data_IF_161867732234
#
_entry.id   IF_161867732234
#
_cell.length_a   1.000
_cell.length_b   1.000
_cell.length_c   1.000
_cell.angle_alpha   90.00
_cell.angle_beta   90.00
_cell.angle_gamma   90.00
#
_symmetry.space_group_name_H-M   'P 1'
#
loop_
_entity.id
_entity.type
_entity.pdbx_description
1 polymer ?
#
# COMPACT_ATOMS: atom_id res chain seq x y z
N UNK A 1 -14.83 -35.23 -0.14
CA UNK A 1 -13.72 -35.07 1.08
C UNK A 1 -13.12 -36.55 1.81
N UNK A 2 -13.83 -37.90 2.12
CA UNK A 2 -13.12 -38.91 2.90
C UNK A 2 -12.13 -39.62 1.75
N UNK A 3 -12.86 -39.54 0.78
CA UNK A 3 -12.00 -40.24 -0.60
C UNK A 3 -10.55 -39.41 -0.88
N UNK A 4 -10.41 -38.59 -0.92
CA UNK A 4 -9.53 -37.46 -1.33
C UNK A 4 -8.47 -37.58 -0.23
N UNK A 5 -8.72 -37.49 1.00
CA UNK A 5 -7.86 -37.68 1.89
C UNK A 5 -7.63 -39.53 2.23
N UNK A 6 -8.08 -40.22 2.11
CA UNK A 6 -8.17 -41.62 1.97
C UNK A 6 -6.66 -42.05 0.80
N UNK A 7 -7.19 -41.47 -0.47
CA UNK A 7 -6.31 -41.67 -1.61
C UNK A 7 -4.65 -40.67 -1.55
N UNK A 8 -4.95 -39.70 -0.71
CA UNK A 8 -3.74 -38.84 -0.56
C UNK A 8 -2.74 -39.93 0.26
N UNK A 9 -2.71 -40.44 1.12
CA UNK A 9 -1.92 -41.43 1.72
C UNK A 9 -0.96 -42.72 1.09
N UNK A 10 -2.18 -42.97 -0.08
CA UNK A 10 -1.36 -43.57 -1.25
C UNK A 10 -0.94 -43.56 -2.04
N UNK A 11 -1.45 -44.37 -3.67
CA UNK A 11 -0.57 -43.91 -4.83
C UNK A 11 -1.17 -42.65 -5.68
N UNK A 12 -0.18 -41.82 -6.47
CA UNK A 12 -0.43 -40.81 -6.64
C UNK A 12 -1.27 -41.34 -7.95
N UNK A 13 -1.32 -42.10 -8.75
CA UNK A 13 -1.81 -43.16 -9.95
C UNK A 13 -3.78 -43.08 -9.70
N UNK A 14 -3.94 -43.75 -8.70
CA UNK A 14 -5.55 -43.62 -8.23
C UNK A 14 -6.09 -42.54 -8.00
N UNK A 15 -5.45 -41.30 -7.26
CA UNK A 15 -5.69 -40.00 -7.12
C UNK A 15 -5.78 -39.46 -8.07
N UNK A 16 -4.92 -39.13 -8.96
CA UNK A 16 -5.00 -38.95 -10.21
C UNK A 16 -6.75 -39.04 -11.03
N UNK A 17 -6.48 -40.17 -11.32
CA UNK A 17 -7.50 -41.28 -11.71
C UNK A 17 -9.40 -40.77 -11.20
N UNK A 18 -8.93 -40.54 -9.94
CA UNK A 18 -10.49 -40.30 -9.25
C UNK A 18 -10.33 -39.04 -9.28
N UNK A 19 -9.55 -37.63 -9.47
CA UNK A 19 -9.73 -36.41 -9.19
C UNK A 19 -10.08 -36.33 -10.56
N UNK A 20 -9.59 -37.06 -12.14
CA UNK A 20 -10.01 -36.46 -13.56
C UNK A 20 -11.73 -36.79 -13.82
N UNK A 21 -12.39 -37.71 -12.55
CA UNK A 21 -13.55 -38.19 -12.49
C UNK A 21 -14.46 -37.56 -12.40
N UNK A 22 -14.21 -36.09 -11.32
CA UNK A 22 -14.56 -34.82 -10.44
C UNK A 22 -15.20 -33.94 -11.62
N UNK A 23 -15.97 -33.32 -11.43
CA UNK A 23 -16.47 -32.03 -12.21
C UNK A 23 -15.64 -30.90 -11.31
N UNK A 24 -15.36 -29.84 -12.13
CA UNK A 24 -15.01 -29.10 -11.88
C UNK A 24 -16.26 -28.20 -10.50
N UNK A 25 -17.40 -27.84 -10.68
CA UNK A 25 -18.05 -27.92 -9.86
C UNK A 25 -18.41 -29.25 -8.16
N UNK A 26 -18.00 -30.26 -8.96
CA UNK A 26 -17.92 -31.02 -7.77
C UNK A 26 -16.93 -30.62 -6.22
N UNK A 27 -16.06 -30.65 -7.78
CA UNK A 27 -14.29 -30.38 -6.76
C UNK A 27 -14.24 -28.84 -6.15
N UNK A 28 -15.27 -27.76 -6.25
CA UNK A 28 -15.64 -26.61 -5.71
C UNK A 28 -16.00 -27.47 -4.61
N UNK A 29 -17.58 -27.86 -4.64
CA UNK A 29 -18.39 -28.24 -3.58
C UNK A 29 -17.44 -28.78 -2.93
N UNK A 30 -16.53 -29.93 -2.86
CA UNK A 30 -15.90 -30.64 -1.96
C UNK A 30 -15.05 -29.66 -0.84
N UNK A 31 -14.35 -28.24 -1.66
CA UNK A 31 -13.54 -27.65 -1.22
C UNK A 31 -14.50 -26.30 -0.03
N UNK A 32 -15.16 -26.17 -0.70
CA UNK A 32 -16.00 -25.53 0.16
C UNK A 32 -16.24 -25.66 1.42
N UNK A 33 -17.03 -26.70 0.98
CA UNK A 33 -17.78 -27.84 2.32
C UNK A 33 -16.86 -27.73 3.17
N UNK A 34 -15.18 -28.51 2.53
CA UNK A 34 -14.35 -28.67 3.88
C UNK A 34 -13.94 -27.80 4.00
N UNK A 35 -13.88 -26.03 4.09
CA UNK A 35 -13.62 -25.19 4.50
C UNK A 35 -14.68 -24.47 5.75
N UNK A 36 -15.68 -25.03 5.05
CA UNK A 36 -16.95 -24.55 6.25
C UNK A 36 -16.73 -25.17 7.32
N UNK A 37 -16.84 -26.91 7.01
CA UNK A 37 -17.25 -27.67 7.70
C UNK A 37 -16.34 -28.56 8.74
N UNK A 38 -15.19 -28.70 8.22
CA UNK A 38 -13.70 -29.82 8.37
C UNK A 38 -13.03 -28.82 8.78
N UNK A 39 -12.18 -28.73 9.96
CA UNK A 39 -10.81 -28.32 10.14
C UNK A 39 -9.39 -28.89 9.08
N UNK A 40 -10.20 -30.23 7.98
CA UNK A 40 -9.29 -30.45 7.09
C UNK A 40 -8.85 -30.58 5.97
N UNK A 41 -9.68 -28.92 5.87
CA UNK A 41 -9.56 -28.10 4.27
C UNK A 41 -7.86 -28.13 3.95
N UNK A 42 -6.92 -28.15 4.23
CA UNK A 42 -5.66 -27.97 4.34
C UNK A 42 -4.92 -29.43 3.50
N UNK A 43 -5.33 -30.30 4.38
CA UNK A 43 -4.87 -31.96 3.91
C UNK A 43 -5.92 -32.39 2.65
N UNK A 44 -6.76 -32.24 2.32
CA UNK A 44 -7.50 -31.86 1.24
C UNK A 44 -7.31 -30.97 0.02
N UNK A 45 -6.84 -29.73 0.17
CA UNK A 45 -5.83 -29.18 -0.75
C UNK A 45 -5.00 -29.81 -0.90
N UNK A 46 -4.06 -30.11 0.06
CA UNK A 46 -2.51 -30.60 -0.47
C UNK A 46 -2.70 -31.74 -0.86
N UNK A 47 -3.82 -33.11 -1.02
CA UNK A 47 -4.26 -34.26 -1.56
C UNK A 47 -4.47 -33.88 -3.16
N UNK A 48 -5.11 -32.42 -3.26
CA UNK A 48 -5.87 -32.27 -4.65
C UNK A 48 -4.32 -31.99 -5.13
N UNK A 49 -3.62 -30.89 -4.80
CA UNK A 49 -2.44 -30.69 -5.38
C UNK A 49 -1.32 -31.96 -5.67
N UNK A 50 -1.09 -33.01 -4.79
CA UNK A 50 -0.34 -34.33 -4.93
C UNK A 50 -1.31 -34.85 -6.41
N UNK A 51 -2.27 -35.14 -6.22
CA UNK A 51 -3.15 -35.93 -7.45
C UNK A 51 -3.06 -34.60 -9.00
N UNK A 52 -2.28 -33.58 -8.76
CA UNK A 52 -2.35 -32.68 -10.24
C UNK A 52 -1.20 -32.62 -10.46
N UNK A 53 -0.66 -33.24 -10.97
CA UNK A 53 0.33 -33.17 -11.82
C UNK A 53 0.70 -32.18 -12.03
N UNK A 54 1.79 -30.82 -12.08
CA UNK A 54 2.13 -29.57 -12.83
C UNK A 54 2.16 -29.62 -14.68
N UNK A 55 3.06 -30.85 -15.13
CA UNK A 55 3.46 -30.79 -16.47
C UNK A 55 2.44 -31.66 -17.18
N UNK A 56 1.14 -31.93 -16.29
CA UNK A 56 -0.22 -31.91 -17.11
C UNK A 56 -1.01 -31.07 -17.66
N UNK A 57 -1.31 -30.79 -18.62
CA UNK A 57 -2.64 -29.56 -18.87
C UNK A 57 -4.24 -30.27 -17.73
N UNK A 58 -4.19 -31.49 -17.64
CA UNK A 58 -5.71 -31.50 -16.59
C UNK A 58 -5.19 -30.85 -15.10
N UNK A 59 -3.68 -31.64 -14.79
CA UNK A 59 -3.40 -31.38 -13.48
C UNK A 59 -3.16 -29.44 -13.64
N UNK A 60 -2.37 -28.80 -14.15
CA UNK A 60 -2.36 -27.00 -14.13
C UNK A 60 -3.61 -26.40 -14.51
N UNK A 61 -4.64 -27.48 -15.16
CA UNK A 61 -6.26 -26.73 -14.89
C UNK A 61 -6.40 -26.88 -13.70
N UNK A 62 -6.63 -27.92 -13.18
CA UNK A 62 -6.98 -28.05 -11.89
C UNK A 62 -6.70 -27.91 -11.03
N UNK A 63 -5.38 -27.45 -11.35
CA UNK A 63 -4.50 -26.32 -9.88
C UNK A 63 -5.01 -24.86 -10.38
N UNK A 64 -5.11 -24.48 -10.90
CA UNK A 64 -5.59 -22.85 -11.52
C UNK A 64 -6.98 -22.97 -10.83
N UNK A 65 -7.88 -23.92 -11.15
CA UNK A 65 -9.22 -23.87 -10.53
C UNK A 65 -9.47 -23.88 -8.80
N UNK A 66 -8.38 -24.69 -8.19
CA UNK A 66 -7.87 -24.34 -7.21
C UNK A 66 -7.81 -22.78 -6.72
N UNK A 67 -7.20 -22.36 -7.32
CA UNK A 67 -6.71 -21.32 -6.83
C UNK A 67 -7.80 -20.08 -7.13
N UNK A 68 -8.41 -20.64 -8.29
CA UNK A 68 -9.73 -19.74 -8.38
C UNK A 68 -10.90 -19.88 -7.50
N UNK A 69 -10.84 -20.71 -7.03
CA UNK A 69 -12.01 -21.07 -5.69
C UNK A 69 -11.85 -20.25 -4.88
N UNK A 70 -10.24 -20.78 -4.07
CA UNK A 70 -10.14 -20.44 -2.84
C UNK A 70 -9.97 -19.15 -2.55
N UNK A 71 -9.40 -18.16 -3.58
CA UNK A 71 -9.49 -16.87 -3.23
C UNK A 71 -10.43 -16.50 -3.01
N UNK A 72 -11.54 -16.13 -3.74
CA UNK A 72 -13.18 -15.45 -3.32
C UNK A 72 -13.35 -16.07 -2.15
N UNK A 73 -13.17 -17.06 -1.76
CA UNK A 73 -13.90 -18.09 -0.70
C UNK A 73 -12.60 -17.43 0.64
N UNK A 74 -11.33 -17.14 0.29
CA UNK A 74 -11.02 -16.40 1.60
C UNK A 74 -11.11 -14.75 1.94
N UNK A 75 -11.79 -14.43 0.59
CA UNK A 75 -12.33 -13.16 0.88
C UNK A 75 -13.52 -13.15 1.46
N UNK A 76 -14.51 -14.09 1.12
CA UNK A 76 -15.77 -13.70 1.75
C UNK A 76 -16.25 -13.22 2.79
N UNK A 77 -15.20 -13.69 4.04
CA UNK A 77 -15.40 -13.68 4.95
C UNK A 77 -16.20 -14.75 6.12
N UNK A 78 -16.58 -15.58 5.29
CA UNK A 78 -17.45 -17.14 5.78
C UNK A 78 -16.58 -18.30 6.47
N UNK A 79 -14.82 -17.69 6.51
CA UNK A 79 -13.76 -18.63 6.89
C UNK A 79 -13.52 -17.94 8.34
N UNK A 80 -12.98 -19.23 9.04
CA UNK A 80 -12.17 -18.42 10.21
C UNK A 80 -11.13 -18.40 9.91
N UNK A 81 -10.78 -17.25 10.79
CA UNK A 81 -9.09 -16.60 10.32
C UNK A 81 -8.06 -17.88 10.42
N UNK A 82 -8.05 -18.57 10.96
CA UNK A 82 -6.75 -20.14 10.97
C UNK A 82 -7.33 -20.78 9.37
N UNK A 83 -8.13 -21.13 8.88
CA UNK A 83 -8.57 -21.48 8.29
C UNK A 83 -8.16 -21.18 6.86
N UNK A 84 -8.17 -19.49 6.70
CA UNK A 84 -8.29 -18.93 5.65
C UNK A 84 -6.60 -18.87 5.69
N UNK A 85 -5.70 -18.63 6.37
CA UNK A 85 -4.73 -18.60 6.48
C UNK A 85 -4.03 -19.91 6.48
N UNK A 86 -4.56 -20.60 6.72
CA UNK A 86 -3.66 -22.68 6.19
C UNK A 86 -4.23 -22.73 4.62
N UNK A 87 -4.82 -22.14 4.12
CA UNK A 87 -5.45 -22.24 2.46
C UNK A 87 -4.87 -21.30 1.98
N UNK A 88 -4.34 -19.81 2.53
CA UNK A 88 -3.32 -19.62 1.56
C UNK A 88 -1.89 -19.55 1.72
N UNK A 89 -1.45 -20.10 2.84
CA UNK A 89 -0.07 -20.49 3.33
C UNK A 89 -0.06 -22.06 2.31
N UNK A 90 -0.66 -22.96 1.91
CA UNK A 90 -0.68 -24.19 1.43
C UNK A 90 -1.18 -23.35 -0.31
N UNK A 91 -1.50 -22.66 -0.71
CA UNK A 91 -1.38 -21.49 -2.09
C UNK A 91 0.04 -21.17 -2.31
N UNK A 92 0.40 -20.29 -1.34
CA UNK A 92 2.26 -19.92 -1.44
C UNK A 92 3.04 -21.03 -1.84
N UNK A 93 2.79 -21.61 -0.79
CA UNK A 93 3.84 -23.08 -0.50
C UNK A 93 3.64 -23.49 -2.67
N UNK A 94 2.54 -23.81 -3.26
CA UNK A 94 2.23 -24.71 -4.76
C UNK A 94 2.78 -23.66 -5.64
N UNK A 95 2.65 -21.92 -5.58
CA UNK A 95 2.58 -21.36 -7.00
C UNK A 95 3.42 -21.03 -7.57
N UNK A 96 4.99 -21.74 -7.00
CA UNK A 96 6.01 -21.84 -8.10
C UNK A 96 5.86 -22.86 -8.99
N UNK A 97 4.75 -24.06 -9.08
CA UNK A 97 4.65 -24.93 -10.00
C UNK A 97 3.52 -24.51 -10.87
N UNK A 98 2.81 -23.47 -10.93
CA UNK A 98 2.04 -23.11 -11.91
C UNK A 98 2.55 -22.57 -13.28
N UNK A 99 2.32 -22.92 -14.06
CA UNK A 99 2.91 -22.94 -15.81
C UNK A 99 2.30 -21.03 -15.79
N UNK A 100 3.07 -20.30 -16.24
CA UNK A 100 3.35 -19.00 -16.14
C UNK A 100 1.84 -18.64 -16.72
N UNK A 101 1.45 -18.98 -17.66
CA UNK A 101 -0.20 -18.64 -18.69
C UNK A 101 -1.37 -18.78 -17.10
N UNK A 102 -0.99 -19.46 -16.50
CA UNK A 102 -1.69 -19.81 -15.14
C UNK A 102 -1.54 -18.33 -13.96
N UNK A 103 -0.24 -18.30 -13.93
CA UNK A 103 0.13 -17.21 -13.53
C UNK A 103 -0.38 -15.74 -13.15
N UNK A 104 -0.29 -15.50 -15.01
CA UNK A 104 -1.02 -14.38 -15.56
C UNK A 104 -2.36 -14.07 -15.13
N UNK A 105 -3.22 -15.31 -15.54
CA UNK A 105 -4.37 -15.47 -15.22
C UNK A 105 -4.90 -14.90 -13.96
N UNK A 106 -3.94 -15.84 -13.28
CA UNK A 106 -4.87 -15.32 -11.38
C UNK A 106 -4.35 -13.72 -10.91
N UNK A 107 -3.02 -13.26 -11.13
CA UNK A 107 -2.50 -11.84 -11.14
C UNK A 107 -3.73 -11.06 -12.07
N UNK A 108 -4.01 -11.46 -13.07
CA UNK A 108 -5.34 -10.93 -13.69
C UNK A 108 -6.48 -10.82 -13.01
N UNK A 109 -7.07 -11.58 -12.75
CA UNK A 109 -8.12 -12.11 -11.88
C UNK A 109 -8.14 -11.58 -10.43
N UNK A 110 -6.66 -11.10 -9.29
CA UNK A 110 -6.67 -10.38 -8.55
C UNK A 110 -6.98 -8.93 -8.47
N UNK A 111 -6.47 -7.87 -10.55
CA UNK A 111 -6.28 -7.04 -10.46
C UNK A 111 -7.92 -6.73 -10.94
N UNK A 112 -8.76 -7.57 -11.28
CA UNK A 112 -9.98 -7.24 -11.60
C UNK A 112 -11.24 -7.78 -10.75
N UNK A 113 -10.65 -8.10 -9.72
CA UNK A 113 -11.44 -8.46 -8.26
C UNK A 113 -10.70 -6.84 -7.35
N UNK A 114 -9.98 -6.57 -7.44
CA UNK A 114 -9.15 -5.00 -7.20
C UNK A 114 -9.92 -4.07 -7.52
N UNK A 115 -10.09 -3.98 -8.51
CA UNK A 115 -11.19 -3.12 -10.04
C UNK A 115 -12.70 -3.09 -9.73
N UNK A 116 -12.57 -4.72 -9.17
CA UNK A 116 -14.63 -4.49 -8.69
C UNK A 116 -14.66 -4.29 -7.03
N UNK A 117 -13.42 -3.89 -6.09
CA UNK A 117 -13.99 -3.69 -4.85
C UNK A 117 -13.87 -4.84 -4.05
N UNK A 118 -13.92 -6.05 -4.53
CA UNK A 118 -13.71 -7.61 -4.29
C UNK A 118 -13.15 -8.09 -3.04
N UNK A 119 -11.99 -6.96 -2.86
CA UNK A 119 -10.78 -7.42 -1.75
C UNK A 119 -10.63 -6.26 -0.62
N UNK A 120 -12.02 -6.80 -0.33
CA UNK A 120 -12.46 -5.62 1.14
C UNK A 120 -11.03 -6.45 2.62
N UNK A 121 -11.64 -7.92 2.98
CA UNK A 121 -10.54 -8.23 3.68
C UNK A 121 -9.75 -7.95 3.67
N UNK A 122 -8.77 -8.24 2.47
CA UNK A 122 -7.47 -8.12 2.49
C UNK A 122 -6.35 -9.78 2.14
N UNK A 123 -7.21 -10.22 2.73
CA UNK A 123 -6.89 -12.19 3.42
C UNK A 123 -6.18 -12.68 2.69
N UNK A 124 -6.65 -12.90 0.82
CA UNK A 124 -6.18 -12.97 -0.29
C UNK A 124 -4.97 -12.41 -0.65
N UNK A 125 -5.00 -11.41 -0.40
CA UNK A 125 -3.84 -10.26 -1.18
C UNK A 125 -2.57 -10.84 -0.30
N UNK A 126 -2.05 -11.28 0.34
CA UNK A 126 -1.34 -11.98 1.08
C UNK A 126 -0.71 -13.07 0.15
N UNK A 127 -1.21 -13.78 -0.74
CA UNK A 127 -1.28 -14.35 -1.75
C UNK A 127 -0.29 -13.80 -3.22
N UNK A 128 -1.00 -12.64 -3.45
CA UNK A 128 -0.96 -11.92 -4.14
C UNK A 128 1.33 -11.53 -4.50
N UNK A 129 1.73 -11.65 -4.14
CA UNK A 129 3.13 -11.15 -3.86
C UNK A 129 3.86 -12.20 -4.49
N UNK A 130 3.33 -13.30 -4.03
CA UNK A 130 3.83 -14.32 -4.28
C UNK A 130 3.51 -15.07 -6.13
N UNK A 131 2.05 -15.03 -5.94
CA UNK A 131 1.84 -14.74 -7.39
C UNK A 131 2.89 -14.59 -8.75
N UNK A 132 2.55 -12.68 -8.19
CA UNK A 132 3.90 -11.46 -9.09
C UNK A 132 5.25 -12.13 -8.71
N UNK A 133 5.81 -12.64 -7.89
CA UNK A 133 6.99 -12.88 -7.45
C UNK A 133 7.56 -14.59 -8.97
N UNK A 134 6.41 -15.14 -8.64
CA UNK A 134 6.85 -16.23 -9.97
C UNK A 134 6.00 -15.73 -11.00
N UNK A 135 5.01 -15.39 -11.41
CA UNK A 135 4.66 -15.00 -12.90
C UNK A 135 6.43 -14.01 -13.64
N UNK A 136 6.99 -12.95 -12.21
CA UNK A 136 8.22 -12.42 -12.87
C UNK A 136 9.30 -13.55 -13.28
N UNK A 137 9.32 -14.22 -12.64
CA UNK A 137 10.61 -14.97 -12.90
C UNK A 137 10.15 -16.12 -14.26
N UNK A 138 9.01 -15.77 -14.82
CA UNK A 138 9.12 -16.72 -16.02
C UNK A 138 9.86 -15.94 -17.69
N UNK A 139 10.27 -16.53 -18.36
CA UNK A 139 11.40 -16.03 -18.92
C UNK A 139 10.63 -15.32 -20.70
N UNK A 140 9.40 -16.47 -20.77
CA UNK A 140 8.09 -16.20 -21.62
C UNK A 140 6.99 -16.70 -21.89
N UNK A 141 6.19 -15.56 -21.83
CA UNK A 141 4.49 -15.66 -21.76
C UNK A 141 3.88 -15.54 -23.12
N UNK A 142 2.78 -16.23 -23.60
CA UNK A 142 1.87 -15.87 -24.91
C UNK A 142 1.30 -14.81 -24.46
N UNK A 143 1.63 -13.62 -25.16
CA UNK A 143 0.73 -12.73 -24.96
C UNK A 143 0.08 -11.94 -26.75
N UNK A 144 -0.90 -12.50 -27.12
CA UNK A 144 -1.93 -11.58 -28.11
C UNK A 144 -1.23 -12.62 -29.21
N UNK A 145 -0.81 -12.05 -30.43
CA UNK A 145 0.24 -12.24 -31.21
C UNK A 145 1.65 -12.99 -31.32
N UNK A 146 2.67 -12.32 -29.88
CA UNK A 146 3.95 -12.52 -29.35
C UNK A 146 3.76 -12.76 -28.22
N UNK A 147 5.14 -13.14 -27.68
CA UNK A 147 5.81 -13.52 -26.71
C UNK A 147 5.87 -12.01 -25.76
N UNK A 148 5.92 -11.71 -24.43
CA UNK A 148 6.46 -11.23 -23.43
C UNK A 148 6.91 -11.36 -22.03
N UNK A 149 7.86 -11.29 -21.49
CA UNK A 149 8.26 -11.81 -20.19
C UNK A 149 7.47 -11.49 -19.08
N UNK A 150 7.47 -12.25 -17.86
CA UNK A 150 7.01 -12.41 -16.79
C UNK A 150 7.50 -11.03 -15.97
N UNK A 151 8.73 -10.40 -16.04
CA UNK A 151 8.53 -9.08 -15.41
C UNK A 151 7.71 -7.46 -16.25
N UNK A 152 7.71 -7.37 -17.39
CA UNK A 152 7.04 -6.87 -18.14
C UNK A 152 5.72 -6.96 -17.68
N UNK A 153 5.08 -8.64 -18.15
CA UNK A 153 3.57 -8.66 -17.87
C UNK A 153 3.59 -8.01 -16.64
N UNK A 154 4.24 -8.22 -15.36
CA UNK A 154 4.18 -7.98 -14.07
C UNK A 154 4.42 -6.60 -14.02
N UNK A 155 5.17 -5.61 -15.02
CA UNK A 155 5.04 -3.98 -15.11
C UNK A 155 3.85 -3.72 -15.66
N UNK A 156 3.10 -3.77 -16.70
CA UNK A 156 1.55 -3.74 -17.12
C UNK A 156 0.56 -4.03 -15.70
N UNK A 157 0.37 -5.04 -15.30
CA UNK A 157 -0.17 -5.31 -14.47
C UNK A 157 -0.19 -4.45 -13.43
N UNK A 158 0.75 -4.17 -12.43
CA UNK A 158 1.16 -2.80 -11.61
C UNK A 158 0.87 -1.68 -12.45
N UNK A 159 0.99 -1.25 -13.73
CA UNK A 159 0.24 -0.17 -14.46
C UNK A 159 -0.66 -0.05 -13.93
N UNK A 160 -1.33 -0.82 -14.53
CA UNK A 160 -2.97 -0.97 -15.05
C UNK A 160 -3.68 -1.27 -13.43
N UNK A 161 -3.06 -1.33 -12.43
CA UNK A 161 -3.65 -1.64 -11.27
C UNK A 161 -3.32 -0.42 -10.45
N UNK A 162 -2.36 0.76 -10.57
CA UNK A 162 -2.12 2.23 -10.18
C UNK A 162 -3.14 3.17 -11.06
N UNK A 163 -3.19 2.96 -12.17
CA UNK A 163 -4.49 2.93 -12.93
C UNK A 163 -5.58 3.37 -12.59
N UNK A 164 -6.14 1.86 -12.32
CA UNK A 164 -7.54 1.70 -11.27
C UNK A 164 -8.01 2.38 -10.52
N UNK A 165 -9.37 2.48 -10.16
CA UNK A 165 -10.13 3.27 -9.12
C UNK A 165 -9.57 1.99 -8.01
N UNK A 166 -9.67 2.64 -6.37
CA UNK A 166 -9.04 1.60 -5.28
C UNK A 166 -9.98 1.75 -4.78
N UNK A 167 -10.91 0.88 -4.29
CA UNK A 167 -11.69 0.92 -2.73
C UNK A 167 -10.97 1.26 -1.96
N UNK A 168 -11.32 2.60 -1.05
CA UNK A 168 -10.63 3.13 0.06
C UNK A 168 -10.08 1.86 1.27
N UNK A 169 -11.19 0.94 1.23
CA UNK A 169 -11.20 0.17 2.27
C UNK A 169 -9.87 -1.12 2.50
N UNK A 170 -9.64 -1.42 0.83
CA UNK A 170 -8.09 -1.63 0.52
C UNK A 170 -6.84 -1.12 0.65
N UNK A 171 -7.11 0.26 0.49
CA UNK A 171 -5.42 0.71 0.55
C UNK A 171 -4.98 0.21 1.49
N UNK A 172 -4.86 0.16 2.25
CA UNK A 172 -3.57 0.17 3.31
C UNK A 172 -3.22 -1.54 3.15
N UNK A 173 -4.31 -2.65 2.98
CA UNK A 173 -3.74 -3.96 2.46
C UNK A 173 -3.21 -3.98 1.22
N UNK A 174 -3.50 -3.29 0.32
CA UNK A 174 -2.51 -3.04 -0.88
C UNK A 174 -1.27 -2.46 -0.84
N UNK A 175 -1.17 -1.33 0.10
CA UNK A 175 0.27 -0.75 0.47
C UNK A 175 1.08 -1.45 1.01
N UNK A 176 -0.22 -2.24 2.08
CA UNK A 176 1.00 -3.44 2.95
C UNK A 176 1.67 -4.80 2.38
N UNK A 177 1.07 -5.35 0.75
CA UNK A 177 1.08 -6.16 0.16
C UNK A 177 1.93 -5.96 -0.79
N UNK A 178 2.59 -4.52 -1.61
CA UNK A 178 3.25 -4.24 -2.36
C UNK A 178 4.38 -4.16 -1.32
N UNK A 179 4.58 -4.46 0.23
CA UNK A 179 5.77 -4.59 0.49
C UNK A 179 7.00 -5.93 0.08
N UNK A 180 5.68 -6.93 0.05
CA UNK A 180 6.58 -8.36 0.24
C UNK A 180 6.70 -8.42 -1.71
N UNK A 181 6.35 -7.08 -2.53
CA UNK A 181 6.60 -7.95 -4.26
C UNK A 181 7.90 -6.90 -4.31
N UNK A 182 8.17 -7.75 -5.14
CA UNK A 182 9.83 -7.20 -5.87
C UNK A 182 9.32 -5.85 -6.82
N UNK A 183 9.56 -4.71 -6.47
CA UNK A 183 9.65 -3.92 -7.65
C UNK A 183 10.17 -2.65 -8.13
N UNK A 184 10.69 -2.84 -9.61
CA UNK A 184 11.19 -1.58 -9.80
C UNK A 184 11.34 -0.18 -9.13
N UNK A 185 12.25 0.55 -9.60
CA UNK A 185 12.19 1.72 -8.94
C UNK A 185 11.14 2.44 -9.56
N UNK A 186 10.69 2.32 -11.13
CA UNK A 186 9.93 2.90 -11.93
C UNK A 186 8.35 2.73 -11.36
N UNK A 187 7.96 0.78 -10.90
CA UNK A 187 7.11 0.34 -10.07
C UNK A 187 6.81 0.89 -8.97
N UNK A 188 7.81 1.34 -8.31
CA UNK A 188 7.77 1.61 -6.51
C UNK A 188 7.11 3.13 -6.80
N UNK A 189 8.00 4.26 -7.85
CA UNK A 189 7.22 5.51 -8.09
C UNK A 189 5.74 4.84 -8.46
N UNK A 190 5.65 4.28 -8.76
CA UNK A 190 4.05 4.26 -9.53
C UNK A 190 3.44 3.97 -8.24
N UNK A 191 3.45 3.05 -7.73
CA UNK A 191 2.60 2.89 -6.50
C UNK A 191 2.62 3.67 -5.52
N UNK A 192 3.78 4.38 -5.21
CA UNK A 192 3.88 5.46 -4.18
C UNK A 192 2.61 6.64 -4.57
N UNK A 193 3.35 6.98 -5.93
CA UNK A 193 2.21 8.66 -6.09
C UNK A 193 0.79 7.84 -6.14
N UNK A 194 0.23 6.92 -6.74
CA UNK A 194 -0.93 5.96 -5.90
C UNK A 194 -1.54 6.11 -4.90
N UNK A 195 -0.90 5.46 -3.66
CA UNK A 195 -1.05 5.49 -2.23
C UNK A 195 -0.98 7.35 -2.10
N UNK A 196 -0.51 8.21 -2.34
CA UNK A 196 -0.52 9.53 -1.81
C UNK A 196 -1.85 9.78 -2.52
N UNK A 197 -2.07 9.53 -3.91
CA UNK A 197 -3.60 9.81 -4.41
C UNK A 197 -4.62 9.58 -3.63
N UNK A 198 -4.61 8.73 -2.49
CA UNK A 198 -5.86 7.99 -2.02
C UNK A 198 -5.80 8.51 -0.33
N UNK A 199 -5.20 9.62 -0.02
CA UNK A 199 -4.88 10.27 1.41
C UNK A 199 -6.15 10.61 1.16
N UNK A 200 -6.50 11.66 0.14
CA UNK A 200 -7.87 12.20 0.30
C UNK A 200 -8.82 11.55 -0.01
N UNK A 201 -9.12 10.60 -0.15
CA UNK A 201 -10.69 9.75 -0.57
C UNK A 201 -10.48 8.98 0.97
N UNK A 202 -9.55 8.71 1.80
CA UNK A 202 -9.84 7.89 3.05
C UNK A 202 -10.13 8.80 4.05
N UNK A 203 -10.95 8.02 5.27
CA UNK A 203 -11.43 9.01 6.67
C UNK A 203 -9.84 9.40 7.40
N UNK A 204 -10.10 10.50 7.44
CA UNK A 204 -8.77 11.16 8.62
C UNK A 204 -8.28 10.30 9.24
N UNK A 205 -9.20 9.20 10.49
CA UNK A 205 -8.69 8.36 11.17
C UNK A 205 -7.61 7.38 10.34
N UNK A 206 -7.82 7.03 9.35
CA UNK A 206 -7.26 5.83 8.37
C UNK A 206 -5.85 6.59 7.60
N UNK A 207 -5.62 7.70 7.81
CA UNK A 207 -4.28 8.14 7.18
C UNK A 207 -3.08 7.72 8.50
N UNK A 208 -2.85 8.06 9.43
CA UNK A 208 -1.68 7.32 10.10
C UNK A 208 -1.74 5.72 9.83
N UNK A 209 -2.26 5.07 10.07
CA UNK A 209 -2.35 3.35 9.86
C UNK A 209 -1.74 3.67 8.57
N UNK A 210 -2.27 4.60 7.25
CA UNK A 210 -1.76 4.37 6.13
C UNK A 210 -0.46 4.98 5.81
N UNK A 211 0.46 6.50 6.39
CA UNK A 211 1.40 6.74 6.98
C UNK A 211 2.26 5.68 6.87
N UNK A 212 1.71 4.60 7.69
CA UNK A 212 2.87 4.08 8.67
C UNK A 212 2.99 2.85 7.89
N UNK A 213 2.17 2.65 6.63
CA UNK A 213 2.36 1.64 6.02
C UNK A 213 2.97 2.00 4.90
N UNK A 214 3.23 3.42 4.37
CA UNK A 214 3.98 3.93 3.29
C UNK A 214 5.31 4.30 3.77
N UNK A 215 5.47 4.45 4.85
CA UNK A 215 6.76 4.46 5.18
C UNK A 215 7.90 3.34 5.59
N UNK A 216 6.80 2.14 5.81
CA UNK A 216 7.41 0.78 5.39
C UNK A 216 7.97 0.48 4.40
N UNK A 217 6.95 1.08 3.16
CA UNK A 217 7.26 0.92 1.55
C UNK A 217 8.61 1.42 1.26
N UNK A 218 8.72 2.70 1.57
CA UNK A 218 9.65 3.37 1.55
C UNK A 218 10.43 3.17 1.68
N UNK A 219 11.47 2.44 3.13
CA UNK A 219 12.69 1.08 2.70
C UNK A 219 13.17 1.18 1.76
N UNK A 220 12.26 0.33 0.57
CA UNK A 220 12.68 0.23 -0.95
C UNK A 220 12.94 1.49 -1.99
N UNK A 221 12.54 2.44 -1.44
CA UNK A 221 13.07 3.68 -2.28
C UNK A 221 11.82 5.00 -2.10
N UNK A 222 12.20 5.57 -2.89
CA UNK A 222 11.25 6.65 -3.12
C UNK A 222 11.06 7.53 -1.65
N UNK A 223 11.95 7.86 -0.63
CA UNK A 223 12.03 8.33 0.39
C UNK A 223 11.39 9.97 0.33
N UNK A 224 12.11 10.69 -0.30
CA UNK A 224 11.96 11.73 -0.65
C UNK A 224 10.09 12.09 -0.82
N UNK A 225 10.21 11.63 -2.34
CA UNK A 225 8.68 11.81 -2.71
C UNK A 225 7.25 11.11 -1.50
N UNK A 226 7.79 9.98 -0.62
CA UNK A 226 6.84 9.85 0.30
C UNK A 226 6.99 10.90 1.25
N UNK A 227 8.42 11.63 2.17
CA UNK A 227 8.26 12.70 2.99
C UNK A 227 7.47 13.60 2.30
N UNK A 228 7.82 14.31 1.50
CA UNK A 228 7.05 15.42 0.51
C UNK A 228 5.56 15.76 0.37
N UNK A 229 5.09 14.24 -0.14
CA UNK A 229 3.95 13.40 -0.11
C UNK A 229 2.64 13.78 1.20
N UNK A 230 3.65 13.19 2.03
CA UNK A 230 3.02 13.31 3.74
C UNK A 230 2.74 14.99 4.33
N UNK A 231 3.76 15.79 4.11
CA UNK A 231 4.04 16.94 4.23
C UNK A 231 2.78 17.53 3.67
N UNK A 232 2.81 17.74 2.10
CA UNK A 232 2.10 18.05 0.96
C UNK A 232 0.42 17.93 1.61
N UNK A 233 0.32 17.04 1.93
CA UNK A 233 -1.22 16.71 2.13
C UNK A 233 -1.90 16.89 3.42
N UNK A 234 -0.80 17.54 4.97
CA UNK A 234 -1.27 18.00 6.02
C UNK A 234 -0.89 19.71 5.66
N UNK A 235 -0.03 20.24 4.51
CA UNK A 235 -0.04 21.27 4.33
C UNK A 235 -1.90 21.73 3.79
N UNK A 236 -2.30 20.88 2.30
CA UNK A 236 -3.33 21.17 1.85
C UNK A 236 -4.18 20.86 2.95
N UNK A 237 -4.06 20.36 4.29
CA UNK A 237 -5.82 20.31 4.97
C UNK A 237 -5.02 21.34 5.98
N UNK A 238 -4.41 22.21 6.02
CA UNK A 238 -4.02 23.16 7.03
C UNK A 238 -4.56 24.62 6.27
N UNK A 239 -4.43 24.36 4.68
CA UNK A 239 -4.77 25.37 4.40
C UNK A 239 -6.59 25.21 3.87
N UNK A 240 -7.17 24.50 3.89
CA UNK A 240 -8.40 24.10 3.68
C UNK A 240 -9.01 24.52 5.21
N UNK A 241 -8.35 24.57 6.57
CA UNK A 241 -8.65 24.77 7.67
C UNK A 241 -9.15 26.12 7.75
N UNK A 242 -8.06 26.92 7.14
CA UNK A 242 -8.01 28.28 7.46
C UNK A 242 -8.88 28.88 6.70
N UNK A 243 -9.35 28.65 5.40
CA UNK A 243 -10.19 29.27 4.92
C UNK A 243 -11.41 28.89 5.02
N UNK A 244 -11.91 27.45 5.63
CA UNK A 244 -13.47 27.64 6.18
C UNK A 244 -13.23 28.24 7.47
N UNK A 245 -12.25 28.80 8.55
CA UNK A 245 -12.14 29.83 9.24
C UNK A 245 -12.53 31.06 9.50
N UNK A 246 -12.16 31.28 7.39
CA UNK A 246 -11.96 33.12 7.01
C UNK A 246 -13.57 32.62 6.24
N UNK A 247 -13.91 32.08 5.90
CA UNK A 247 -15.42 31.65 5.31
C UNK A 247 -17.02 31.92 6.03
N UNK A 248 -16.39 32.14 7.39
CA UNK A 248 -17.36 31.49 8.17
C UNK A 248 -19.27 31.34 8.15
N UNK A 249 -19.57 30.51 8.53
CA UNK A 249 -20.71 29.42 9.13
C UNK A 249 -21.54 29.72 7.82
N UNK A 250 -21.00 30.13 6.17
CA UNK A 250 -22.25 30.25 5.29
C UNK A 250 -22.38 29.17 4.71
N UNK A 251 -23.37 28.06 5.51
CA UNK A 251 -24.51 26.75 4.81
C UNK A 251 -24.01 26.28 3.67
N UNK A 252 -22.60 25.41 4.29
CA UNK A 252 -22.50 24.26 2.91
C UNK A 252 -22.19 23.11 3.79
N UNK A 253 -23.45 22.19 3.62
CA UNK A 253 -23.53 20.77 4.35
C UNK A 253 -22.60 19.71 4.51
N UNK A 254 -21.19 20.42 4.19
CA UNK A 254 -20.14 19.50 4.05
C UNK A 254 -19.44 19.81 5.70
N UNK A 255 -20.04 18.33 6.52
CA UNK A 255 -19.37 18.18 7.88
C UNK A 255 -17.83 18.34 7.52
N UNK A 256 -17.39 19.95 8.35
CA UNK A 256 -15.78 20.34 8.36
C UNK A 256 -15.67 19.62 9.57
N UNK A 257 -13.90 19.12 9.33
CA UNK A 257 -13.51 18.24 10.08
C UNK A 257 -12.77 18.83 11.33
N UNK A 258 -13.05 18.65 12.61
CA UNK A 258 -13.31 19.01 13.90
C UNK A 258 -11.43 19.12 13.93
N UNK A 259 -11.26 20.16 14.23
CA UNK A 259 -9.53 20.93 13.94
C UNK A 259 -8.73 20.31 15.24
N UNK A 260 -9.45 19.69 16.27
CA UNK A 260 -8.64 18.83 17.02
C UNK A 260 -8.29 17.17 16.90
N UNK A 261 -9.57 16.89 15.87
CA UNK A 261 -9.50 16.19 15.46
C UNK A 261 -7.79 15.70 14.06
N UNK A 262 -7.70 16.74 13.64
CA UNK A 262 -7.12 17.21 12.58
C UNK A 262 -5.67 17.02 13.44
N UNK A 263 -5.60 17.52 14.25
CA UNK A 263 -4.29 17.99 15.42
C UNK A 263 -3.62 16.86 15.79
N UNK A 264 -4.79 15.88 16.47
CA UNK A 264 -4.39 14.65 17.08
C UNK A 264 -4.08 13.67 15.63
N UNK A 265 -4.60 13.74 14.45
CA UNK A 265 -4.29 12.75 13.21
C UNK A 265 -2.62 13.04 13.09
N UNK A 266 -2.66 14.64 12.89
CA UNK A 266 -1.08 14.60 12.58
C UNK A 266 0.18 14.07 13.45
N UNK A 267 -0.31 15.10 15.16
CA UNK A 267 0.61 14.18 15.88
C UNK A 267 0.87 12.67 16.02
N UNK A 268 0.23 11.63 15.37
CA UNK A 268 0.19 10.38 15.26
C UNK A 268 0.75 9.84 13.90
N UNK A 269 0.62 11.02 12.93
CA UNK A 269 1.36 10.93 11.23
C UNK A 269 2.95 11.04 12.09
N UNK A 270 3.56 12.21 12.87
CA UNK A 270 4.28 12.60 13.41
C UNK A 270 4.87 11.77 13.86
N UNK A 271 4.44 11.14 14.99
CA UNK A 271 5.30 9.52 15.30
C UNK A 271 5.53 8.75 15.06
N UNK A 272 4.65 8.10 13.96
CA UNK A 272 4.90 7.34 12.78
C UNK A 272 6.30 7.76 12.17
N UNK A 273 6.35 8.66 11.92
CA UNK A 273 7.53 9.45 10.64
C UNK A 273 8.97 9.61 12.07
N UNK A 274 8.78 9.97 12.93
CA UNK A 274 9.66 10.16 13.55
C UNK A 274 10.55 8.22 14.14
N UNK A 275 9.78 7.84 14.70
CA UNK A 275 10.02 6.04 14.59
C UNK A 275 10.53 6.03 13.48
N UNK A 276 10.14 5.97 11.86
CA UNK A 276 10.68 5.46 10.91
C UNK A 276 12.07 6.01 10.63
N UNK A 277 12.29 7.80 10.89
CA UNK A 277 13.36 8.33 11.20
C UNK A 277 14.72 7.53 12.03
N UNK A 278 14.03 7.10 13.31
CA UNK A 278 14.94 6.17 14.04
C UNK A 278 15.66 5.70 14.09
N UNK A 279 14.69 4.51 13.43
CA UNK A 279 15.07 3.03 12.47
C UNK A 279 15.99 3.06 11.00
N UNK A 280 15.75 4.32 10.03
CA UNK A 280 16.39 4.38 8.89
C UNK A 280 17.09 5.75 8.95
N UNK A 281 18.17 6.06 9.24
CA UNK A 281 18.77 7.14 9.03
C UNK A 281 18.88 7.68 7.50
N UNK A 282 18.72 7.11 6.89
CA UNK A 282 18.39 7.49 4.95
C UNK A 282 17.52 8.35 5.03
N UNK A 283 16.12 8.12 5.54
CA UNK A 283 14.77 8.42 4.99
C UNK A 283 14.88 10.12 5.98
N UNK A 284 15.73 10.28 7.70
CA UNK A 284 16.35 11.11 8.37
C UNK A 284 17.04 12.21 7.46
N UNK A 285 18.01 11.46 6.97
CA UNK A 285 18.79 12.70 6.12
C UNK A 285 17.97 12.89 4.97
N UNK A 286 17.41 12.25 3.73
CA UNK A 286 16.21 12.97 2.49
C UNK A 286 15.18 13.90 3.65
N UNK A 287 14.83 13.72 4.52
CA UNK A 287 14.29 14.76 5.58
C UNK A 287 14.34 16.12 5.57
N UNK A 288 15.95 16.14 6.17
CA UNK A 288 16.71 17.29 6.37
C UNK A 288 17.03 18.03 4.91
N UNK A 289 17.28 17.35 4.02
CA UNK A 289 18.30 17.77 2.97
C UNK A 289 16.77 18.86 2.33
N UNK A 290 15.44 18.04 2.00
CA UNK A 290 13.97 18.97 1.60
C UNK A 290 14.62 20.50 2.02
N UNK A 291 14.95 20.63 3.15
CA UNK A 291 14.23 22.13 3.64
C UNK A 291 15.92 22.60 3.45
N UNK A 292 16.65 22.26 3.14
CA UNK A 292 18.10 22.97 3.31
C UNK A 292 18.49 23.56 1.69
N UNK A 293 17.25 23.36 1.19
CA UNK A 293 17.70 24.05 -0.34
C UNK A 293 16.31 24.89 -0.39
N UNK A 294 15.58 24.89 -0.10
CA UNK A 294 14.07 25.77 0.02
C UNK A 294 13.27 25.45 1.43
N UNK A 295 13.53 27.07 1.67
CA UNK A 295 12.84 27.23 3.60
C UNK A 295 11.16 27.90 2.79
N UNK A 296 10.82 27.63 1.58
CA UNK A 296 9.35 28.25 1.21
C UNK A 296 8.64 26.58 1.51
N UNK A 297 9.03 25.32 1.67
CA UNK A 297 8.25 24.42 2.23
C UNK A 297 8.01 23.99 3.41
N UNK A 298 8.26 24.85 4.27
CA UNK A 298 8.12 25.00 5.95
C UNK A 298 6.61 25.23 5.86
N UNK A 299 5.65 25.04 6.74
CA UNK A 299 4.37 24.65 6.93
C UNK A 299 4.35 24.41 8.69
N UNK A 300 3.35 24.69 9.08
CA UNK A 300 3.29 24.10 10.47
C UNK A 300 2.84 22.76 10.65
N UNK A 301 2.97 21.90 10.04
CA UNK A 301 2.88 20.23 9.99
C UNK A 301 4.52 20.02 9.90
N UNK A 302 5.29 20.26 9.11
CA UNK A 302 6.71 20.12 8.73
C UNK A 302 7.78 21.04 10.13
N UNK A 303 7.48 21.84 10.49
CA UNK A 303 7.73 22.73 11.99
C UNK A 303 7.86 21.78 12.83
N UNK A 304 6.32 21.38 13.22
CA UNK A 304 6.28 20.36 13.98
C UNK A 304 6.68 19.07 13.94
N UNK A 305 7.04 18.38 13.04
CA UNK A 305 7.50 17.06 12.63
C UNK A 305 9.23 17.51 12.82
N UNK A 306 10.05 18.99 12.16
CA UNK A 306 11.38 18.89 12.61
C UNK A 306 11.19 18.96 13.81
N UNK A 307 11.15 19.61 14.73
CA UNK A 307 11.01 19.77 16.15
C UNK A 307 10.72 18.62 16.88
N UNK A 308 9.97 17.60 16.56
CA UNK A 308 9.74 16.09 17.14
C UNK A 308 11.63 15.60 16.09
N UNK A 309 11.52 16.01 15.14
CA UNK A 309 12.64 14.56 15.36
C UNK A 309 14.03 15.57 15.64
N UNK A 310 14.24 16.25 16.09
CA UNK A 310 15.05 17.22 17.16
C UNK A 310 15.24 16.50 18.08
N UNK A 311 14.25 15.57 18.88
CA UNK A 311 14.18 14.54 19.96
C UNK A 311 15.28 13.53 19.64
N UNK A 312 15.44 13.14 18.35
CA UNK A 312 16.45 12.51 17.84
C UNK A 312 18.27 12.59 18.32
N UNK A 313 18.79 12.66 18.99
CA UNK A 313 20.08 12.92 19.58
C UNK A 313 20.73 13.51 18.63
N UNK A 314 21.17 12.57 16.96
CA UNK A 314 22.18 13.35 15.70
C UNK A 314 21.61 14.40 15.18
N UNK A 315 20.48 14.84 15.10
CA UNK A 315 19.59 15.01 14.51
C UNK A 315 19.26 16.64 15.24
N UNK A 316 19.26 16.94 16.27
CA UNK A 316 18.63 17.76 17.25
C UNK A 316 19.86 19.25 16.66
N UNK A 317 21.06 19.33 16.57
CA UNK A 317 21.30 20.49 16.09
C UNK A 317 21.35 21.20 14.47
N UNK A 318 21.60 19.83 13.80
CA UNK A 318 21.25 20.31 12.76
C UNK A 318 19.46 20.40 12.11
N UNK A 319 18.78 20.16 13.13
CA UNK A 319 17.19 20.63 13.10
C UNK A 319 17.27 22.19 13.81
N UNK A 320 17.90 22.84 14.51
CA UNK A 320 17.80 23.65 14.99
C UNK A 320 18.71 24.95 14.66
N UNK A 321 19.49 24.31 14.04
CA UNK A 321 20.38 25.30 12.66
C UNK A 321 19.32 25.69 11.81
N UNK A 322 18.92 24.31 11.24
CA UNK A 322 18.20 24.91 9.76
C UNK A 322 16.71 25.56 10.13
N UNK A 323 16.41 25.48 11.46
CA UNK A 323 15.28 26.63 12.01
C UNK A 323 15.32 27.77 12.01
N UNK A 324 16.58 28.12 12.75
CA UNK A 324 17.18 29.28 12.75
C UNK A 324 17.75 29.98 11.51
N UNK A 325 18.07 29.57 10.94
CA UNK A 325 18.40 29.57 9.52
C UNK A 325 16.97 30.63 8.80
N UNK A 326 16.35 29.26 8.83
CA UNK A 326 14.88 29.98 8.11
C UNK A 326 14.53 31.19 8.82
N UNK A 327 14.23 31.12 9.89
CA UNK A 327 13.40 32.38 10.74
C UNK A 327 14.48 33.84 10.06
N UNK A 328 15.91 33.74 10.46
CA UNK A 328 17.02 34.80 9.81
C UNK A 328 16.26 34.94 8.62
N UNK A 329 16.72 33.72 7.93
CA UNK A 329 16.22 34.65 6.88
C UNK A 329 14.60 34.69 5.90
N UNK A 330 13.87 34.60 6.67
CA UNK A 330 12.23 34.70 6.41
C UNK A 330 12.32 36.10 6.58
N UNK A 331 13.16 36.29 7.72
CA UNK A 331 12.88 38.32 8.50
C UNK A 331 13.80 39.17 7.57
N UNK A 332 15.09 38.65 6.61
CA UNK A 332 15.55 39.63 5.40
C UNK A 332 14.71 39.81 4.69
N UNK A 333 13.89 38.62 3.88
CA UNK A 333 13.13 38.46 3.00
C UNK A 333 11.79 39.44 3.40
N UNK A 334 11.20 39.47 4.43
CA UNK A 334 10.42 40.17 4.12
C UNK A 334 10.75 41.96 4.75
N UNK A 335 12.03 42.30 5.41
CA UNK A 335 12.54 43.30 5.48
C UNK A 335 12.78 43.71 4.30
N UNK A 336 13.25 43.15 3.48
CA UNK A 336 13.89 43.63 1.65
C UNK A 336 12.36 44.03 0.70
N UNK A 337 11.20 42.76 1.44
CA UNK A 337 10.22 43.50 0.56
C UNK A 337 9.57 45.03 0.86
N UNK A 338 9.70 44.70 2.48
CA UNK A 338 9.23 46.25 2.64
C UNK A 338 9.85 47.71 2.63
N UNK A 339 10.99 47.53 2.07
CA UNK A 339 12.00 48.18 1.43
C UNK A 339 11.68 48.62 0.04
N UNK A 340 11.22 47.77 -0.55
CA UNK A 340 10.90 48.07 -1.97
C UNK A 340 9.67 47.27 -2.54
N UNK A 341 9.15 48.89 -2.77
CA UNK A 341 7.42 48.78 -3.55
C UNK A 341 7.56 47.94 -5.02
N UNK A 342 8.73 47.92 -5.82
CA UNK A 342 8.63 47.04 -6.72
C UNK A 342 8.43 45.56 -6.39
N UNK A 343 9.01 45.13 -5.62
CA UNK A 343 9.17 43.77 -4.92
C UNK A 343 7.66 43.76 -4.12
N UNK A 344 6.80 44.63 -3.81
CA UNK A 344 5.68 44.50 -2.94
C UNK A 344 4.60 44.24 -3.81
N UNK A 345 5.17 44.86 -5.23
CA UNK A 345 3.83 45.08 -6.61
C UNK A 345 4.00 43.73 -7.39
N UNK A 346 5.26 42.99 -7.06
CA UNK A 346 5.91 41.68 -7.73
C UNK A 346 5.76 40.45 -7.68
N UNK A 347 5.73 40.75 -5.97
CA UNK A 347 5.89 39.03 -5.01
C UNK A 347 4.34 39.37 -4.10
N UNK A 348 4.10 37.91 -3.92
CA UNK A 348 2.48 38.03 -3.13
C UNK A 348 3.36 37.98 -1.87
N UNK A 349 2.26 38.53 -0.87
CA UNK A 349 2.60 38.65 0.80
C UNK A 349 3.66 37.64 1.57
N UNK A 350 4.47 37.97 2.12
CA UNK A 350 5.33 36.80 2.50
C UNK A 350 5.06 36.53 3.51
N UNK A 351 5.20 34.27 3.71
CA UNK A 351 4.48 33.59 4.68
C UNK A 351 5.43 33.64 6.27
N UNK A 352 5.27 34.24 6.82
CA UNK A 352 6.16 34.49 7.99
C UNK A 352 6.61 33.20 9.21
N UNK A 353 8.13 32.60 8.95
CA UNK A 353 8.37 31.46 9.54
C UNK A 353 8.24 31.82 10.90
N UNK A 354 8.29 32.50 11.53
CA UNK A 354 8.11 33.15 12.81
C UNK A 354 6.61 33.10 13.12
N UNK A 355 5.80 33.17 12.24
CA UNK A 355 4.58 33.14 12.65
C UNK A 355 3.83 31.72 12.57
N UNK A 356 4.22 30.78 11.60
CA UNK A 356 4.04 29.43 11.79
C UNK A 356 4.95 28.37 12.51
N UNK A 357 5.66 28.79 13.19
CA UNK A 357 6.77 28.12 14.55
C UNK A 357 5.61 28.84 15.82
N UNK A 358 5.05 30.06 15.73
CA UNK A 358 4.03 30.20 16.72
C UNK A 358 2.67 29.23 16.80
N UNK A 359 2.00 29.60 15.09
CA UNK A 359 1.13 28.47 15.05
C UNK A 359 1.35 27.15 15.15
N UNK A 360 2.58 26.73 15.24
CA UNK A 360 2.48 25.13 15.57
C UNK A 360 2.38 24.95 17.17
N UNK A 361 2.90 26.09 17.85
CA UNK A 361 3.07 25.78 19.44
C UNK A 361 1.32 25.99 19.58
N UNK A 362 0.60 26.66 19.41
CA UNK A 362 -1.25 27.44 19.70
C UNK A 362 -1.72 25.47 18.93
N UNK A 363 -1.46 25.22 18.39
CA UNK A 363 -1.63 23.72 17.88
C UNK A 363 -1.83 22.26 19.01
N UNK A 364 -0.80 22.38 19.86
CA UNK A 364 -0.62 21.71 20.90
C UNK A 364 -1.30 21.94 22.57
#
# INVERSE_FOLDING_TARGET
>A
MDKILALSDGDSTELQKYLSTLTDDQLTTVINNGALKSKKVGAMIKGIFKGSAPGSPEGSNRRLLVYQHCIPLCESGDLQTEVAADIIGLLMLETHTLPGTSLAKLATLYVEAIKAGKMGSGKSLELFPTVLTALSACEALSYGKGELSGGEYKKQLINSLCSSRWDPQCVIHLTTMFRDVPLSSEELQFVVEKVLRMFTKLDLQEIPPLVYQLLLLSAKGCKKQVLDGIICYFKEQDVCQEEEQKLGDLDLEVQSIPLDQLRHVEGTAILHIVFAIRLDHELGREFLKSFKTSYGDLCPFSVALLLSVARVQRYGEQVFDLLKGAIIKSFKDEQLQQGSKFLQDLLPGHCSVAQMILDTVKNR
#
